data_IF_442944224997
#
_entry.id   IF_442944224997
#
_cell.length_a   1.000
_cell.length_b   1.000
_cell.length_c   1.000
_cell.angle_alpha   90.00
_cell.angle_beta   90.00
_cell.angle_gamma   90.00
#
_symmetry.space_group_name_H-M   'P 1'
#
loop_
_entity.id
_entity.type
_entity.pdbx_description
1 polymer ?
#
# COMPACT_ATOMS: atom_id res chain seq x y z
N UNK A 1 -8.89 11.68 -12.00
CA UNK A 1 -9.21 11.63 -10.45
C UNK A 1 -8.32 10.35 -9.82
N UNK A 2 -7.04 10.59 -9.22
CA UNK A 2 -6.72 9.43 -8.51
C UNK A 2 -7.34 8.70 -7.29
N UNK A 3 -7.95 7.47 -8.00
CA UNK A 3 -8.75 6.70 -6.43
C UNK A 3 -8.36 6.04 -6.16
N UNK A 4 -7.45 6.74 -4.86
CA UNK A 4 -7.16 5.90 -3.35
C UNK A 4 -8.19 4.61 -3.28
N UNK A 5 -7.43 3.58 -3.53
CA UNK A 5 -8.15 2.26 -2.47
C UNK A 5 -8.51 2.45 -1.29
N UNK A 6 -7.29 3.13 -0.68
CA UNK A 6 -7.15 3.29 0.85
C UNK A 6 -8.93 4.03 0.93
N UNK A 7 -8.64 2.99 2.45
CA UNK A 7 -10.35 3.37 3.23
C UNK A 7 -9.77 4.65 4.16
N UNK A 8 -8.86 4.80 4.63
CA UNK A 8 -9.12 6.24 5.67
C UNK A 8 -7.05 7.17 5.13
N UNK A 9 -7.29 7.84 5.26
CA UNK A 9 -6.02 8.70 5.00
C UNK A 9 -6.21 9.98 5.92
N UNK A 10 -4.70 10.07 7.02
CA UNK A 10 -4.39 10.72 7.67
C UNK A 10 -4.37 12.38 7.01
N UNK A 11 -4.57 13.52 7.49
CA UNK A 11 -4.37 15.01 7.16
C UNK A 11 -3.43 15.43 8.42
N UNK A 12 -2.85 15.62 8.81
CA UNK A 12 -2.56 16.23 9.90
C UNK A 12 -3.17 15.38 10.84
N UNK A 13 -3.17 15.85 12.02
CA UNK A 13 -4.31 15.21 13.07
C UNK A 13 -5.39 14.63 12.58
N UNK A 14 -6.08 15.20 11.81
CA UNK A 14 -7.06 14.38 11.42
C UNK A 14 -7.44 13.03 10.10
N UNK A 15 -8.12 12.23 10.74
CA UNK A 15 -8.57 10.80 10.12
C UNK A 15 -9.66 11.11 9.18
N UNK A 16 -9.67 11.06 8.20
CA UNK A 16 -10.90 10.90 6.65
C UNK A 16 -11.11 9.83 5.98
N UNK A 17 -12.18 9.39 5.53
CA UNK A 17 -12.46 8.38 4.95
C UNK A 17 -11.92 8.42 2.87
N UNK A 18 -11.49 7.76 3.09
CA UNK A 18 -11.48 8.10 1.18
C UNK A 18 -12.54 7.13 0.12
N UNK A 19 -11.98 7.33 -1.06
CA UNK A 19 -12.58 6.75 -1.85
C UNK A 19 -13.34 5.16 -1.69
N UNK A 20 -11.71 4.54 -1.22
CA UNK A 20 -11.96 3.26 -0.66
C UNK A 20 -13.47 2.71 0.16
N UNK A 21 -13.82 3.57 0.89
CA UNK A 21 -14.62 3.56 2.07
C UNK A 21 -16.19 3.64 1.58
N UNK A 22 -16.20 4.95 0.43
CA UNK A 22 -17.21 4.42 -0.36
C UNK A 22 -17.43 3.52 -1.14
N UNK A 23 -16.28 2.79 -1.77
CA UNK A 23 -16.29 1.45 -2.08
C UNK A 23 -16.88 0.30 -1.84
N UNK A 24 -16.71 0.22 -0.49
CA UNK A 24 -16.83 -1.15 0.32
C UNK A 24 -18.37 -0.65 0.63
N UNK A 25 -18.70 0.18 1.23
CA UNK A 25 -20.18 0.52 1.40
C UNK A 25 -20.86 0.23 0.57
N UNK A 26 -20.92 0.21 -0.96
CA UNK A 26 -21.30 0.16 -2.18
C UNK A 26 -21.56 -1.33 -1.91
N UNK A 27 -20.20 -2.26 -2.20
CA UNK A 27 -20.11 -3.47 -1.97
C UNK A 27 -20.82 -4.38 -1.18
N UNK A 28 -21.25 -3.66 0.25
CA UNK A 28 -21.92 -4.65 1.12
C UNK A 28 -23.58 -4.40 0.43
N UNK A 29 -23.87 -3.43 0.29
CA UNK A 29 -25.21 -3.36 -0.48
C UNK A 29 -25.37 -4.02 -1.59
N UNK A 30 -24.28 -5.32 -2.28
CA UNK A 30 -24.72 -5.82 -3.51
C UNK A 30 -23.91 -5.20 -4.85
N UNK A 31 -23.30 -3.74 -4.34
CA UNK A 31 -22.65 -3.09 -5.74
C UNK A 31 -21.16 -4.18 -6.21
N UNK A 32 -21.17 -3.65 -7.65
CA UNK A 32 -20.01 -4.42 -8.21
C UNK A 32 -19.43 -3.32 -8.02
N UNK A 33 -17.70 -3.70 -7.56
CA UNK A 33 -16.01 -2.13 -7.70
C UNK A 33 -15.06 -2.77 -8.70
N UNK A 34 -14.75 -1.88 -9.88
CA UNK A 34 -13.61 -2.50 -9.85
C UNK A 34 -11.92 -1.68 -9.33
N UNK A 35 -11.22 -2.35 -8.90
CA UNK A 35 -10.39 -1.05 -8.14
C UNK A 35 -9.42 -0.98 -8.91
N UNK A 36 -8.65 0.36 -9.46
CA UNK A 36 -7.53 1.07 -10.03
C UNK A 36 -6.16 1.04 -9.40
N UNK A 37 -6.31 1.11 -7.94
CA UNK A 37 -5.44 1.96 -7.24
C UNK A 37 -4.80 0.71 -6.37
N UNK A 38 -3.13 0.97 -5.56
CA UNK A 38 -2.59 -0.02 -5.14
C UNK A 38 -3.78 -0.65 -3.65
N UNK A 39 -3.48 -1.92 -3.45
CA UNK A 39 -2.72 -2.99 -4.04
C UNK A 39 -2.95 -3.74 -5.71
N UNK A 40 -3.85 -3.23 -6.56
CA UNK A 40 -4.74 -3.89 -7.22
C UNK A 40 -3.20 -4.09 -9.19
N UNK A 41 -3.78 -5.38 -9.40
CA UNK A 41 -2.65 -4.90 -10.70
C UNK A 41 -2.62 -3.16 -11.71
N UNK A 42 -3.79 -3.32 -12.12
CA UNK A 42 -4.14 -2.34 -13.32
C UNK A 42 -3.11 -1.00 -13.07
N UNK A 43 -3.20 -0.50 -12.04
CA UNK A 43 -2.13 0.27 -11.50
C UNK A 43 -0.61 0.21 -11.62
N UNK A 44 0.12 -0.71 -11.40
CA UNK A 44 1.22 -1.51 -11.61
C UNK A 44 1.33 -2.01 -13.54
N UNK A 45 0.17 -2.48 -14.25
CA UNK A 45 0.82 -2.35 -15.16
C UNK A 45 0.62 -1.54 -16.05
N UNK A 46 -0.05 -0.57 -15.97
CA UNK A 46 0.02 1.07 -16.81
C UNK A 46 1.34 1.73 -16.25
N UNK A 47 2.05 1.55 -14.87
CA UNK A 47 3.28 1.96 -14.91
C UNK A 47 4.62 1.32 -14.95
N UNK A 48 4.41 0.61 -14.70
CA UNK A 48 5.49 -0.48 -15.58
C UNK A 48 5.14 -1.37 -16.95
N UNK A 49 4.83 -0.78 -17.76
CA UNK A 49 4.98 -0.66 -19.34
C UNK A 49 6.62 -1.08 -20.25
N UNK A 50 7.45 -0.56 -18.95
CA UNK A 50 8.47 -0.40 -19.06
C UNK A 50 9.24 -1.68 -18.79
N UNK A 51 9.28 -2.31 -20.40
CA UNK A 51 9.98 -3.60 -20.12
C UNK A 51 11.25 -4.17 -19.88
N UNK A 52 10.97 -5.37 -19.42
CA UNK A 52 12.89 -5.61 -18.58
C UNK A 52 13.56 -4.86 -17.58
N UNK A 53 13.13 -4.08 -16.75
CA UNK A 53 13.84 -3.19 -15.92
C UNK A 53 13.30 -4.01 -14.86
N UNK A 54 14.08 -3.98 -13.86
CA UNK A 54 14.07 -4.60 -12.25
C UNK A 54 12.92 -2.99 -11.63
N UNK A 55 11.98 -3.37 -10.68
CA UNK A 55 11.12 -2.32 -10.30
C UNK A 55 11.67 -2.42 -9.07
N UNK A 56 11.25 -1.27 -8.34
CA UNK A 56 11.44 -1.64 -7.17
C UNK A 56 10.58 -0.32 -6.37
N UNK A 57 9.38 -1.02 -6.06
CA UNK A 57 8.31 -0.20 -5.16
C UNK A 57 8.49 0.18 -3.81
N UNK A 58 8.62 1.65 -3.73
CA UNK A 58 8.73 2.44 -2.13
C UNK A 58 7.46 2.86 -1.77
N UNK A 59 7.15 2.69 -0.53
CA UNK A 59 5.83 2.80 0.50
C UNK A 59 5.94 2.82 1.67
N UNK A 60 5.01 3.09 2.08
CA UNK A 60 4.65 3.23 4.00
C UNK A 60 3.73 2.44 3.89
N UNK A 61 2.95 1.97 3.31
CA UNK A 61 2.08 1.15 3.87
C UNK A 61 1.93 -0.38 3.56
N UNK A 62 1.73 -1.59 4.21
CA UNK A 62 1.80 -2.60 4.29
C UNK A 62 0.61 -3.18 3.09
N UNK A 63 0.04 -2.79 3.45
CA UNK A 63 -2.16 -3.27 2.88
C UNK A 63 -2.08 -2.43 1.51
N UNK A 64 -1.19 -1.68 0.87
CA UNK A 64 -0.90 -1.16 0.08
C UNK A 64 0.31 -1.12 -1.26
N UNK A 65 1.21 -0.27 -0.47
CA UNK A 65 2.66 -0.49 -0.73
C UNK A 65 3.33 -1.73 -0.99
N UNK A 66 3.57 -2.18 0.12
CA UNK A 66 3.99 -3.58 0.27
C UNK A 66 3.19 -4.38 -0.34
N UNK A 67 2.02 -4.42 0.19
CA UNK A 67 1.07 -5.43 -0.65
C UNK A 67 1.00 -5.67 -2.15
N UNK A 68 0.99 -4.52 -2.73
CA UNK A 68 0.96 -4.35 -4.28
C UNK A 68 1.87 -5.24 -5.20
N UNK A 69 3.52 -4.40 -4.56
CA UNK A 69 4.74 -5.06 -4.66
C UNK A 69 4.92 -6.71 -4.84
N UNK A 70 4.42 -6.93 -3.67
CA UNK A 70 3.98 -8.79 -3.58
C UNK A 70 3.49 -9.47 -4.73
N UNK A 71 2.09 -8.64 -4.66
CA UNK A 71 1.19 -9.59 -5.81
C UNK A 71 2.04 -9.04 -7.43
N UNK A 72 2.39 -7.93 -7.75
CA UNK A 72 3.28 -8.03 -8.80
C UNK A 72 4.69 -9.30 -9.02
N UNK A 73 4.82 -9.53 -7.95
CA UNK A 73 6.90 -9.99 -7.82
C UNK A 73 7.48 -9.53 -7.56
N UNK A 74 7.31 -7.87 -7.44
CA UNK A 74 8.13 -6.24 -7.45
C UNK A 74 9.01 -6.78 -6.25
N UNK A 75 10.36 -5.82 -6.63
CA UNK A 75 10.99 -5.80 -4.66
C UNK A 75 10.11 -4.92 -4.25
N UNK A 76 10.36 -4.67 -2.93
CA UNK A 76 9.60 -3.18 -2.28
C UNK A 76 10.91 -2.67 -1.01
N UNK A 77 10.58 -1.63 -0.98
CA UNK A 77 11.31 -0.82 0.02
C UNK A 77 10.25 0.13 1.04
N UNK A 78 10.44 -0.96 2.75
CA UNK A 78 9.39 -0.12 3.55
C UNK A 78 10.12 1.16 4.24
N UNK A 79 9.05 2.57 4.12
CA UNK A 79 9.73 3.77 5.19
C UNK A 79 9.00 3.42 6.35
N UNK A 80 9.71 3.36 7.29
CA UNK A 80 9.04 3.02 8.38
C UNK A 80 8.41 4.47 9.62
N UNK A 81 8.75 5.82 8.86
CA UNK A 81 8.82 6.74 9.62
C UNK A 81 7.09 6.92 9.34
N UNK A 82 6.27 6.14 8.52
CA UNK A 82 4.88 6.45 7.74
C UNK A 82 4.19 5.93 8.54
N UNK A 83 2.95 5.58 8.03
CA UNK A 83 1.60 5.27 8.36
C UNK A 83 2.08 4.13 9.88
N UNK A 84 2.96 3.06 9.84
CA UNK A 84 3.22 1.83 10.61
C UNK A 84 4.29 2.19 11.58
N UNK A 85 4.60 3.81 11.63
CA UNK A 85 6.14 3.93 12.87
C UNK A 85 5.01 3.68 14.41
N UNK A 86 4.24 3.66 14.97
CA UNK A 86 3.76 3.74 15.91
C UNK A 86 3.05 2.05 16.18
N UNK A 87 2.84 0.81 15.30
CA UNK A 87 3.68 -0.62 15.19
C UNK A 87 4.62 -1.33 15.25
N UNK A 88 5.64 -0.37 14.94
CA UNK A 88 6.89 -0.93 14.57
C UNK A 88 7.21 -0.27 15.89
N UNK A 89 7.21 0.62 16.55
CA UNK A 89 7.95 0.92 17.60
C UNK A 89 7.47 0.09 18.79
N UNK A 90 6.24 -0.58 18.80
CA UNK A 90 6.11 -1.38 19.70
C UNK A 90 6.31 -3.24 19.16
N UNK A 91 6.65 -3.07 17.76
CA UNK A 91 6.63 -4.70 17.49
C UNK A 91 7.78 -4.82 16.55
N UNK A 92 8.60 -6.22 15.59
CA UNK A 92 9.23 -6.13 14.66
C UNK A 92 8.32 -6.27 13.38
N UNK A 93 9.58 -5.65 12.55
CA UNK A 93 8.81 -5.75 10.94
C UNK A 93 8.50 -7.19 10.94
N UNK A 94 9.13 -8.57 11.29
CA UNK A 94 8.26 -10.07 10.98
C UNK A 94 6.84 -9.72 11.57
N UNK A 95 6.51 -9.50 12.76
CA UNK A 95 5.18 -9.24 13.42
C UNK A 95 4.02 -8.83 12.51
N UNK A 96 4.72 -7.39 11.47
CA UNK A 96 3.97 -6.82 10.76
C UNK A 96 3.70 -7.83 8.83
N UNK A 97 4.76 -8.53 8.99
CA UNK A 97 5.00 -9.25 7.77
C UNK A 97 4.04 -10.23 7.74
N UNK A 98 3.53 -10.97 9.22
CA UNK A 98 2.36 -12.06 9.50
C UNK A 98 1.07 -11.02 9.71
N UNK A 99 1.20 -10.43 10.09
CA UNK A 99 -0.11 -9.61 10.43
C UNK A 99 -0.56 -9.13 8.69
N UNK A 100 -0.19 -8.93 7.70
CA UNK A 100 -0.92 -8.02 7.02
C UNK A 100 -0.29 -9.10 5.55
N UNK A 101 0.35 -10.45 5.89
CA UNK A 101 0.78 -11.40 4.67
C UNK A 101 1.23 -11.16 3.94
N UNK A 102 2.26 -10.13 4.43
CA UNK A 102 2.98 -9.74 3.08
C UNK A 102 4.42 -9.59 3.28
N UNK A 103 5.30 -9.82 2.44
CA UNK A 103 6.96 -9.74 2.72
C UNK A 103 7.87 -8.36 2.15
N UNK A 104 8.37 -8.01 2.96
CA UNK A 104 9.53 -7.00 2.71
C UNK A 104 10.72 -6.76 2.76
N UNK A 105 11.25 -6.47 1.44
CA UNK A 105 13.04 -6.68 0.93
C UNK A 105 13.67 -5.68 1.66
N UNK A 106 13.34 -4.56 1.97
CA UNK A 106 14.85 -4.14 1.95
C UNK A 106 13.91 -2.80 3.01
N UNK A 107 14.53 -1.66 4.13
CA UNK A 107 13.58 -1.20 5.09
C UNK A 107 14.53 -0.21 4.96
N UNK A 108 13.85 1.45 5.32
CA UNK A 108 14.51 2.56 5.39
C UNK A 108 13.77 3.25 6.69
N UNK A 109 14.18 4.25 7.19
CA UNK A 109 13.11 5.33 8.22
C UNK A 109 12.96 6.43 7.40
N UNK A 110 13.27 7.27 6.75
CA UNK A 110 13.48 7.70 5.34
C UNK A 110 14.25 8.03 4.04
N UNK A 111 12.79 8.36 3.59
CA UNK A 111 13.67 8.28 2.10
C UNK A 111 14.80 9.75 1.48
N UNK A 112 15.86 8.90 1.57
CA UNK A 112 17.05 10.02 1.32
C UNK A 112 17.26 9.53 -0.08
N UNK A 113 17.63 10.61 -0.69
CA UNK A 113 18.31 10.90 -2.15
C UNK A 113 20.08 11.07 -2.06
#
# INVERSE_FOLDING_TARGET
MCIRDSLIVDRGDKREFCAGSIAKIFEEIGGKVIYFGKPYSPVYNLSAKISNKKVLCIGDNMNTDIKGANNQKFDNLLITSGIHKNELNIGSIDKLEEKYGVKVNYIQTKLKW
#
